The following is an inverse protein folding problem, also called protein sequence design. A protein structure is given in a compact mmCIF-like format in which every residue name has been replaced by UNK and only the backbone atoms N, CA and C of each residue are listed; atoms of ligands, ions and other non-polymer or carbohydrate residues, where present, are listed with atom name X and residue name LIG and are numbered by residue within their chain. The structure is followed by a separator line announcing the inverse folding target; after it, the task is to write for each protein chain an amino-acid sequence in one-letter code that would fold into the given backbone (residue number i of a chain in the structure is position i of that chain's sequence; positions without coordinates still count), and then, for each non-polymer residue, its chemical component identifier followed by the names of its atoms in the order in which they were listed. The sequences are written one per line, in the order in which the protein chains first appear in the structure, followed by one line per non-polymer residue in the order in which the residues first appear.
data_IF_267814753419
#
_entry.id   IF_267814753419
#
_cell.length_a   1.000
_cell.length_b   1.000
_cell.length_c   1.000
_cell.angle_alpha   90.00
_cell.angle_beta   90.00
_cell.angle_gamma   90.00
#
_symmetry.space_group_name_H-M   'P 1'
#
loop_
_entity.id
_entity.type
_entity.pdbx_description
1 polymer ?
#
# COMPACT_ATOMS: atom_id res chain seq x y z
N UNK A 1 -4.37 -4.55 5.32
CA UNK A 1 -5.90 -5.30 6.28
C UNK A 1 -6.27 -4.44 7.06
N UNK A 2 -5.77 -2.91 7.88
CA UNK A 2 -6.24 -1.92 8.02
C UNK A 2 -7.68 -1.62 7.44
N UNK A 3 -7.57 -1.23 6.33
CA UNK A 3 -9.01 -0.94 5.77
C UNK A 3 -10.03 -1.68 5.66
N UNK A 4 -9.88 -3.22 6.09
CA UNK A 4 -10.82 -4.05 5.89
C UNK A 4 -11.50 -4.42 7.20
N UNK A 5 -10.38 -4.07 7.98
CA UNK A 5 -10.93 -4.21 9.30
C UNK A 5 -11.77 -2.84 9.80
N UNK A 6 -11.36 -1.56 9.37
CA UNK A 6 -12.16 -0.66 9.75
C UNK A 6 -13.49 -0.82 9.20
N UNK A 7 -13.77 -0.72 8.26
CA UNK A 7 -14.77 -1.03 7.62
C UNK A 7 -15.50 -2.37 7.80
N UNK A 8 -14.96 -3.18 8.74
CA UNK A 8 -15.96 -4.30 9.34
C UNK A 8 -16.14 -3.54 10.52
N UNK A 9 -15.53 -2.82 11.33
CA UNK A 9 -15.68 -2.58 12.74
C UNK A 9 -17.18 -0.93 12.41
N UNK A 10 -17.18 -0.20 10.89
CA UNK A 10 -18.29 0.49 10.82
C UNK A 10 -19.52 -0.70 10.51
N UNK A 11 -19.45 -1.40 9.70
CA UNK A 11 -20.63 -2.39 9.37
C UNK A 11 -21.11 -2.69 10.60
N UNK A 12 -20.11 -3.18 11.95
CA UNK A 12 -21.50 -3.69 13.27
C UNK A 12 -21.80 -2.37 13.59
N UNK A 13 -20.80 -1.09 13.61
CA UNK A 13 -21.43 -0.29 14.08
C UNK A 13 -22.81 0.50 13.70
N UNK A 14 -23.01 0.16 12.52
CA UNK A 14 -24.09 0.43 11.72
C UNK A 14 -24.91 -0.75 11.22
N UNK A 15 -26.14 -1.51 11.79
CA UNK A 15 -26.57 -2.60 11.53
C UNK A 15 -27.40 -2.29 11.12
N UNK A 16 -27.94 -3.41 9.74
CA UNK A 16 -29.10 -3.46 8.99
C UNK A 16 -30.07 -3.66 10.31
N UNK A 17 -31.29 -2.49 9.99
CA UNK A 17 -32.78 -2.36 10.71
C UNK A 17 -33.35 -4.15 10.81
N UNK A 18 -32.95 -4.99 10.08
CA UNK A 18 -33.21 -6.76 10.04
C UNK A 18 -33.35 -7.47 10.72
N UNK A 19 -33.96 -8.27 11.63
CA UNK A 19 -34.37 -8.62 12.40
C UNK A 19 -33.63 -9.89 12.97
N UNK A 20 -32.25 -10.27 12.72
CA UNK A 20 -32.15 -11.37 12.85
C UNK A 20 -30.16 -11.72 12.55
N UNK A 21 -29.66 -12.55 13.10
CA UNK A 21 -28.01 -12.79 12.79
C UNK A 21 -27.57 -12.67 12.05
N UNK A 22 -28.22 -13.63 11.26
CA UNK A 22 -27.90 -13.65 9.70
C UNK A 22 -27.88 -13.03 8.55
N UNK A 23 -29.22 -11.80 9.04
CA UNK A 23 -29.14 -10.54 8.05
C UNK A 23 -28.22 -9.66 9.12
N UNK A 24 -27.32 -9.54 10.00
CA UNK A 24 -26.04 -9.02 10.29
C UNK A 24 -25.00 -9.51 9.57
N UNK A 25 -24.70 -10.78 9.36
CA UNK A 25 -23.90 -11.51 9.50
C UNK A 25 -23.32 -11.36 7.52
N UNK A 26 -24.84 -11.37 7.01
CA UNK A 26 -24.71 -10.68 5.09
C UNK A 26 -24.51 -9.57 5.20
N UNK A 27 -24.89 -8.55 5.96
CA UNK A 27 -24.50 -6.99 5.86
C UNK A 27 -23.10 -6.61 6.09
N UNK A 28 -22.01 -7.28 7.24
CA UNK A 28 -20.96 -6.84 7.53
C UNK A 28 -19.94 -7.76 6.33
N UNK A 29 -20.62 -9.06 5.77
CA UNK A 29 -19.91 -10.08 4.77
C UNK A 29 -19.80 -9.07 3.60
N UNK A 30 -20.61 -8.32 3.23
CA UNK A 30 -21.13 -7.44 2.30
C UNK A 30 -20.41 -6.10 1.96
N UNK A 31 -19.87 -5.99 3.43
CA UNK A 31 -19.03 -4.15 3.32
C UNK A 31 -17.53 -4.91 3.06
N UNK A 32 -17.40 -6.09 3.72
CA UNK A 32 -16.18 -6.36 3.59
C UNK A 32 -15.24 -6.70 2.11
N UNK A 33 -16.34 -7.77 1.22
CA UNK A 33 -16.09 -7.82 0.28
C UNK A 33 -16.49 -7.16 -0.81
N UNK A 34 -17.00 -5.86 -0.39
CA UNK A 34 -16.84 -4.47 -1.32
C UNK A 34 -15.64 -4.14 -1.37
N UNK A 35 -14.90 -3.91 -0.05
CA UNK A 35 -13.37 -2.99 0.12
C UNK A 35 -12.23 -3.89 -0.42
N UNK A 36 -12.21 -5.14 -0.38
CA UNK A 36 -11.45 -6.56 -1.07
C UNK A 36 -12.25 -6.45 -2.44
N UNK A 37 -12.83 -5.52 -3.29
CA UNK A 37 -13.20 -6.08 -5.25
C UNK A 37 -11.66 -4.96 -5.19
N UNK A 38 -11.50 -6.46 -6.30
CA UNK A 38 -9.99 -5.90 -6.98
C UNK A 38 -9.25 -5.57 -6.09
N UNK A 39 -8.71 -6.32 -4.36
CA UNK A 39 -7.92 -6.13 -3.88
C UNK A 39 -6.53 -6.74 -4.20
N UNK A 40 -6.02 -7.89 -5.27
CA UNK A 40 -4.87 -8.28 -5.93
C UNK A 40 -4.77 -7.21 -7.03
N UNK A 41 -5.25 -6.96 -7.65
CA UNK A 41 -5.25 -5.32 -8.52
C UNK A 41 -4.96 -4.27 -7.76
N UNK A 42 -5.45 -3.83 -6.51
CA UNK A 42 -4.79 -2.38 -5.96
C UNK A 42 -3.81 -2.71 -5.70
N UNK A 43 -3.03 -3.84 -4.65
CA UNK A 43 -1.89 -4.37 -3.68
C UNK A 43 -1.07 -4.02 -4.53
N UNK A 44 -1.24 -5.12 -6.21
CA UNK A 44 -0.17 -5.12 -7.35
C UNK A 44 0.04 -3.42 -7.91
N UNK A 45 -0.90 -2.75 -8.05
CA UNK A 45 -1.03 -1.07 -8.28
C UNK A 45 -0.11 -0.54 -7.78
N UNK A 46 -0.32 -0.34 -6.18
CA UNK A 46 0.50 -0.23 -5.12
C UNK A 46 2.12 -0.49 -4.53
N UNK A 47 1.97 -1.74 -5.14
CA UNK A 47 3.35 -2.03 -5.37
C UNK A 47 4.32 -1.59 -6.63
N UNK A 48 3.81 -1.50 -8.11
CA UNK A 48 3.98 -0.91 -8.68
C UNK A 48 4.33 0.52 -8.54
N UNK A 49 3.65 1.07 -7.91
CA UNK A 49 3.61 2.64 -7.77
C UNK A 49 5.00 3.10 -6.74
N UNK A 50 4.31 1.90 -5.67
CA UNK A 50 5.75 2.28 -4.55
C UNK A 50 7.42 1.98 -5.50
N UNK A 51 7.32 1.11 -5.82
CA UNK A 51 9.13 0.21 -7.02
C UNK A 51 8.58 2.02 -7.72
N UNK A 52 7.64 2.54 -8.51
CA UNK A 52 8.10 3.61 -9.14
C UNK A 52 8.59 4.78 -8.78
N UNK A 53 7.71 5.46 -7.42
CA UNK A 53 8.82 6.02 -6.67
C UNK A 53 10.22 6.16 -5.98
N UNK A 54 10.18 4.45 -6.00
CA UNK A 54 11.68 4.41 -5.64
C UNK A 54 12.88 4.50 -6.71
N UNK A 55 12.23 4.01 -7.81
CA UNK A 55 13.35 4.22 -8.63
C UNK A 55 13.68 5.81 -9.49
N UNK A 56 12.58 6.95 -9.57
CA UNK A 56 12.53 8.09 -9.73
C UNK A 56 13.52 8.89 -8.88
N UNK A 57 13.22 8.12 -7.51
CA UNK A 57 14.02 9.24 -6.58
C UNK A 57 15.62 8.69 -6.62
N UNK A 58 15.79 7.55 -6.98
CA UNK A 58 17.07 7.01 -7.01
C UNK A 58 17.58 7.70 -8.90
N UNK A 59 17.07 8.07 -9.25
CA UNK A 59 17.28 8.24 -10.51
C UNK A 59 17.49 10.01 -10.64
N UNK A 60 17.32 10.91 -9.51
CA UNK A 60 17.57 12.36 -9.53
C UNK A 60 18.59 11.93 -8.48
N UNK A 61 19.18 11.50 -7.90
CA UNK A 61 20.55 10.81 -6.98
C UNK A 61 21.49 10.85 -7.92
N UNK A 62 21.36 9.99 -9.29
CA UNK A 62 22.56 9.55 -10.05
C UNK A 62 22.37 10.90 -10.79
N UNK A 63 21.35 11.55 -11.14
CA UNK A 63 21.61 12.63 -12.24
C UNK A 63 22.41 13.80 -11.22
N UNK A 64 22.71 13.90 -9.97
CA UNK A 64 23.43 14.52 -9.17
C UNK A 64 24.52 14.13 -9.29
N UNK A 65 24.88 12.70 -8.95
CA UNK A 65 26.03 12.24 -8.71
C UNK A 65 27.10 12.04 -10.27
N UNK A 66 26.32 12.36 -11.34
CA UNK A 66 26.78 12.43 -12.58
C UNK A 66 27.08 13.92 -12.66
N UNK A 67 26.95 14.98 -12.23
CA UNK A 67 26.77 16.68 -12.54
C UNK A 67 27.93 16.91 -11.16
N UNK A 68 27.10 17.86 -10.05
CA UNK A 68 28.11 18.23 -8.63
C UNK A 68 28.57 17.51 -7.96
N UNK A 69 27.86 15.94 -8.05
CA UNK A 69 28.44 15.12 -7.37
C UNK A 69 27.48 14.75 -5.76
N UNK A 70 27.55 13.48 -5.61
CA UNK A 70 26.67 13.65 -4.37
C UNK A 70 27.26 14.09 -3.06
N UNK A 71 26.49 14.30 -1.94
CA UNK A 71 27.09 14.75 -0.24
C UNK A 71 27.34 12.97 0.09
N UNK A 72 27.95 12.80 1.04
CA UNK A 72 27.70 11.72 2.15
C UNK A 72 26.31 11.20 2.08
N UNK A 73 25.73 11.80 2.79
CA UNK A 73 24.18 11.67 3.36
C UNK A 73 23.10 11.67 2.16
N UNK A 74 23.07 12.37 1.08
CA UNK A 74 22.66 11.68 -0.42
C UNK A 74 23.10 10.43 -0.64
N UNK A 75 24.63 10.08 -0.22
CA UNK A 75 24.94 8.53 -0.39
C UNK A 75 24.04 7.46 0.48
N UNK A 76 23.86 7.58 2.09
CA UNK A 76 23.27 7.05 2.42
C UNK A 76 22.15 6.83 2.21
N UNK A 77 21.09 7.67 1.28
CA UNK A 77 20.10 8.23 0.82
C UNK A 77 19.81 7.02 -0.35
N UNK A 78 20.96 7.35 -1.16
CA UNK A 78 21.48 6.59 -2.17
C UNK A 78 20.78 4.88 -1.87
N UNK A 79 21.57 4.26 -0.91
CA UNK A 79 21.77 2.49 -0.26
C UNK A 79 20.53 2.72 0.01
N UNK A 80 19.84 2.88 1.23
CA UNK A 80 18.60 2.85 1.43
C UNK A 80 17.52 2.63 0.38
N UNK A 81 17.50 3.41 -0.47
CA UNK A 81 16.68 3.77 -1.11
C UNK A 81 16.90 2.39 -2.22
N UNK A 82 18.02 2.10 -2.57
CA UNK A 82 18.12 0.75 -3.36
C UNK A 82 18.21 -0.51 -2.39
N UNK A 83 18.00 -0.65 -0.96
CA UNK A 83 18.01 -1.84 -0.45
C UNK A 83 16.59 -1.89 -0.06
N UNK A 84 15.40 -0.62 0.20
CA UNK A 84 14.28 -0.82 0.30
C UNK A 84 13.55 -1.75 -1.44
N UNK A 85 14.40 -1.13 -2.19
CA UNK A 85 13.82 -1.82 -3.72
C UNK A 85 14.45 -3.09 -4.00
N UNK A 86 15.24 -3.83 -3.37
CA UNK A 86 15.93 -4.52 -3.56
C UNK A 86 15.04 -5.66 -2.42
N UNK A 87 13.99 -5.34 -1.38
CA UNK A 87 13.34 -5.97 -0.80
C UNK A 87 11.73 -6.31 -1.51
N UNK A 88 11.29 -5.28 -2.58
CA UNK A 88 10.52 -5.00 -3.29
C UNK A 88 10.89 -6.50 -4.19
N UNK A 89 11.83 -6.63 -4.45
CA UNK A 89 12.81 -7.42 -5.51
C UNK A 89 12.12 -9.35 -5.09
N UNK A 90 12.69 -8.90 -3.81
CA UNK A 90 12.92 -10.36 -3.16
C UNK A 90 11.47 -10.78 -2.58
N UNK A 91 10.20 -10.31 -2.75
CA UNK A 91 9.21 -10.40 -2.84
C UNK A 91 8.17 -10.84 -3.76
#
# INVERSE_FOLDING_TARGET
FELVCDHWLEAIASPPRVFCAVDFWHHCAKMARRVMKGWRANLGADLRARKGGLLDQIKVLDGLADAPGLSPDDWVRRYSLEASLMDIYKS
#
